data_IF_065585704738
#
_entry.id   IF_065585704738
#
_cell.length_a   1.000
_cell.length_b   1.000
_cell.length_c   1.000
_cell.angle_alpha   90.00
_cell.angle_beta   90.00
_cell.angle_gamma   90.00
#
_symmetry.space_group_name_H-M   'P 1'
#
loop_
_entity.id
_entity.type
_entity.pdbx_description
1 polymer ?
#
# COMPACT_ATOMS: atom_id res chain seq x y z
N UNK A 1 9.28 14.78 2.73
CA UNK A 1 9.34 13.09 3.08
C UNK A 1 8.06 12.88 4.00
N UNK A 2 7.70 13.54 4.96
CA UNK A 2 6.72 13.16 5.59
C UNK A 2 5.25 13.44 4.82
N UNK A 3 5.15 14.43 4.47
CA UNK A 3 4.01 15.17 3.61
C UNK A 3 3.73 13.79 2.57
N UNK A 4 4.73 13.78 1.52
CA UNK A 4 5.03 12.78 0.24
C UNK A 4 4.13 11.24 1.11
N UNK A 5 4.48 10.88 2.18
CA UNK A 5 3.85 9.51 2.64
C UNK A 5 2.60 9.68 3.17
N UNK A 6 2.21 11.10 3.86
CA UNK A 6 0.94 11.43 4.13
C UNK A 6 -0.42 11.86 2.92
N UNK A 7 0.42 12.07 1.79
CA UNK A 7 -0.57 12.15 0.48
C UNK A 7 -0.50 10.84 0.06
N UNK A 8 -0.01 10.27 -0.19
CA UNK A 8 0.10 8.59 -0.60
C UNK A 8 -0.89 7.91 0.25
N UNK A 9 -1.08 8.14 1.46
CA UNK A 9 -1.95 7.22 2.51
C UNK A 9 -3.19 7.72 2.27
N UNK A 10 -3.53 8.95 2.02
CA UNK A 10 -4.39 9.67 2.77
C UNK A 10 -5.25 9.43 0.50
N UNK A 11 -4.59 9.77 -0.47
CA UNK A 11 -4.89 9.12 -1.85
C UNK A 11 -5.55 7.55 -2.28
N UNK A 12 -4.75 6.73 -1.36
CA UNK A 12 -4.72 5.10 -1.29
C UNK A 12 -6.22 5.24 -0.05
N UNK A 13 -6.32 5.61 1.20
CA UNK A 13 -7.41 5.60 1.68
C UNK A 13 -8.90 6.01 0.97
N UNK A 14 -8.88 7.54 0.56
CA UNK A 14 -9.70 7.86 -0.27
C UNK A 14 -10.12 7.24 -1.78
N UNK A 15 -9.42 6.60 -2.41
CA UNK A 15 -9.32 4.84 -3.18
C UNK A 15 -10.20 3.77 -2.55
N UNK A 16 -9.69 3.94 -1.43
CA UNK A 16 -10.41 2.09 -0.70
C UNK A 16 -12.11 2.60 -0.02
N UNK A 17 -12.36 3.92 0.20
CA UNK A 17 -13.21 4.31 0.66
C UNK A 17 -14.20 4.56 -0.44
N UNK A 18 -13.96 5.20 -1.50
CA UNK A 18 -14.76 5.30 -3.12
C UNK A 18 -15.21 3.87 -3.07
N UNK A 19 -14.55 2.59 -3.05
CA UNK A 19 -14.95 1.60 -3.23
C UNK A 19 -15.70 0.55 -1.95
N UNK A 20 -15.75 0.96 -1.19
CA UNK A 20 -17.01 1.26 -0.54
C UNK A 20 -16.81 1.15 1.18
N UNK A 21 -14.53 0.61 1.73
CA UNK A 21 -14.36 0.60 3.12
C UNK A 21 -14.87 1.90 3.93
N UNK A 22 -14.93 1.44 5.25
CA UNK A 22 -15.31 2.27 6.68
C UNK A 22 -13.88 3.24 6.39
N UNK A 23 -13.87 4.81 6.57
CA UNK A 23 -13.49 5.00 7.07
C UNK A 23 -12.24 4.79 7.52
N UNK A 24 -11.79 4.48 8.44
CA UNK A 24 -11.42 3.78 9.67
C UNK A 24 -10.65 2.60 9.20
N UNK A 25 -11.55 1.69 8.36
CA UNK A 25 -10.77 0.50 8.16
C UNK A 25 -10.26 0.80 7.02
N UNK A 26 -10.57 1.59 6.28
CA UNK A 26 -9.77 2.23 4.49
C UNK A 26 -7.77 3.11 4.89
N UNK A 27 -7.95 3.89 6.13
CA UNK A 27 -6.77 4.28 6.49
C UNK A 27 -5.94 3.52 7.01
N UNK A 28 -6.03 2.06 7.79
CA UNK A 28 -5.26 1.34 8.47
C UNK A 28 -5.20 0.49 7.31
N UNK A 29 -5.29 0.08 6.54
CA UNK A 29 -5.18 -0.68 5.28
C UNK A 29 -4.12 0.30 4.18
N UNK A 30 -4.74 1.20 4.04
CA UNK A 30 -3.52 2.25 3.13
C UNK A 30 -2.12 2.42 3.91
N UNK A 31 -2.42 2.57 5.39
CA UNK A 31 -0.86 2.85 6.09
C UNK A 31 -0.24 1.53 5.88
N UNK A 32 -0.45 0.47 6.23
CA UNK A 32 0.26 -0.85 6.01
C UNK A 32 0.23 -1.03 4.54
N UNK A 33 -0.44 -1.22 3.79
CA UNK A 33 0.28 -0.79 2.03
C UNK A 33 1.46 -0.56 1.81
N UNK A 34 1.45 1.09 2.33
CA UNK A 34 2.10 1.99 2.06
C UNK A 34 3.16 1.54 2.78
N UNK A 35 3.74 1.38 4.39
CA UNK A 35 4.59 0.78 5.07
C UNK A 35 4.87 -0.59 4.21
N UNK A 36 4.27 -1.83 3.77
CA UNK A 36 4.88 -2.85 2.99
C UNK A 36 5.64 -2.33 1.80
N UNK A 37 5.26 -1.49 1.02
CA UNK A 37 5.78 -1.01 -0.21
C UNK A 37 7.05 -0.56 -0.09
N UNK A 38 6.98 0.39 1.42
CA UNK A 38 8.67 1.13 1.19
C UNK A 38 9.64 -0.03 2.12
N UNK A 39 9.07 -0.89 2.90
CA UNK A 39 9.75 -2.12 2.82
C UNK A 39 10.62 -2.64 1.95
N UNK A 40 9.52 -3.17 0.86
CA UNK A 40 9.78 -3.51 -0.24
C UNK A 40 10.83 -2.71 -1.17
N UNK A 41 11.11 -1.49 -1.07
CA UNK A 41 11.78 -1.14 -2.03
C UNK A 41 13.31 -0.58 -1.25
N UNK A 42 13.38 -0.90 0.37
CA UNK A 42 14.16 -0.89 0.92
C UNK A 42 15.17 -2.20 0.42
N UNK A 43 14.48 -3.67 0.44
CA UNK A 43 14.46 -5.18 0.23
C UNK A 43 15.35 -5.20 -1.09
N UNK A 44 14.43 -4.66 -2.30
CA UNK A 44 15.25 -4.69 -3.53
C UNK A 44 16.17 -3.90 -3.76
N UNK A 45 16.64 -2.68 -3.39
CA UNK A 45 17.66 -1.95 -3.18
C UNK A 45 18.72 -2.69 -2.99
N UNK A 46 18.52 -3.20 -1.36
CA UNK A 46 19.44 -4.16 -0.65
C UNK A 46 20.17 -5.16 -1.26
N UNK A 47 19.04 -5.81 -2.48
CA UNK A 47 19.81 -7.48 -2.82
C UNK A 47 19.94 -7.17 -4.88
N UNK A 48 19.79 -5.51 -5.29
CA UNK A 48 19.33 -5.18 -6.44
C UNK A 48 18.75 -6.35 -7.11
N UNK A 49 17.33 -6.54 -6.61
CA UNK A 49 16.49 -7.19 -7.29
C UNK A 49 14.82 -6.49 -6.98
N UNK A 50 14.78 -5.57 -8.28
CA UNK A 50 13.74 -5.37 -8.86
C UNK A 50 12.49 -5.90 -8.55
N UNK A 51 12.67 -7.51 -9.11
CA UNK A 51 11.69 -8.59 -9.27
C UNK A 51 10.51 -8.42 -7.48
N UNK A 52 11.30 -8.70 -6.65
CA UNK A 52 10.68 -8.19 -5.07
C UNK A 52 9.40 -7.33 -4.76
N UNK A 53 10.27 -6.07 -5.99
CA UNK A 53 9.31 -4.86 -5.29
C UNK A 53 8.06 -5.58 -6.02
N UNK A 54 8.16 -5.53 -7.56
CA UNK A 54 7.25 -6.03 -8.08
C UNK A 54 5.90 -7.76 -7.52
N UNK A 55 6.76 -8.22 -6.90
CA UNK A 55 5.81 -9.40 -6.37
C UNK A 55 5.11 -9.23 -5.21
N UNK A 56 6.10 -8.20 -4.56
CA UNK A 56 5.02 -7.45 -3.34
C UNK A 56 4.02 -6.67 -3.47
N UNK A 57 3.84 -5.54 -4.94
CA UNK A 57 3.26 -5.21 -5.20
C UNK A 57 2.15 -5.97 -5.58
N UNK A 58 1.96 -6.42 -6.69
CA UNK A 58 0.90 -7.57 -6.62
C UNK A 58 0.27 -8.58 -5.41
N UNK A 59 0.93 -8.63 -4.24
CA UNK A 59 0.68 -8.90 -3.25
C UNK A 59 -0.22 -7.73 -2.00
N UNK A 60 0.44 -7.22 -2.46
CA UNK A 60 -0.64 -5.82 -1.84
C UNK A 60 -2.13 -5.16 -2.24
N UNK A 61 -1.72 -5.07 -3.85
CA UNK A 61 -3.10 -5.30 -4.51
C UNK A 61 -4.03 -6.56 -4.32
N UNK A 62 -3.73 -7.45 -4.27
CA UNK A 62 -5.06 -8.59 -4.05
C UNK A 62 -5.30 -8.53 -2.94
N UNK A 63 -4.54 -8.41 -2.05
CA UNK A 63 -5.06 -7.97 -0.14
C UNK A 63 -5.96 -7.05 0.03
N UNK A 64 -5.63 -5.89 -1.11
CA UNK A 64 -6.75 -5.06 -0.78
C UNK A 64 -7.83 -5.10 -1.36
N UNK A 65 -7.99 -5.59 -2.84
CA UNK A 65 -9.17 -5.84 -3.30
C UNK A 65 -9.87 -7.20 -3.00
N UNK A 66 -9.47 -8.11 -2.08
CA UNK A 66 -9.54 -9.43 -1.66
C UNK A 66 -10.69 -9.06 -0.12
N UNK A 67 -10.72 -7.80 0.75
CA UNK A 67 -11.43 -7.42 1.65
C UNK A 67 -12.89 -6.59 0.50
N UNK A 68 -12.86 -6.50 -0.15
CA UNK A 68 -13.73 -5.45 -1.52
C UNK A 68 -15.20 -6.97 -1.60
N UNK A 69 -15.41 -7.54 -0.75
CA UNK A 69 -16.30 -8.45 -1.34
C UNK A 69 -17.85 -8.73 0.28
#
# INVERSE_FOLDING_TARGET
>A
MRQYFTDLVEALAGSLRRGGLPAGEAGERAIDAVATIQGALILARAHDDDATLSSILARVERRLLASHR
#
